data_IF_723341470441
#
_entry.id   IF_723341470441
#
_cell.length_a   1.000
_cell.length_b   1.000
_cell.length_c   1.000
_cell.angle_alpha   90.00
_cell.angle_beta   90.00
_cell.angle_gamma   90.00
#
_symmetry.space_group_name_H-M   'P 1'
#
loop_
_entity.id
_entity.type
_entity.pdbx_description
1 polymer ?
#
# COMPACT_ATOMS: atom_id res chain seq x y z
N UNK A 1 -4.32 27.05 -68.48
CA UNK A 1 -5.34 26.67 -67.25
C UNK A 1 -5.15 25.81 -66.19
N UNK A 2 -5.23 25.87 -64.68
CA UNK A 2 -5.27 25.15 -63.72
C UNK A 2 -3.51 24.55 -63.04
N UNK A 3 -3.26 25.12 -62.12
CA UNK A 3 -2.97 24.89 -60.61
C UNK A 3 -2.18 24.03 -60.49
N UNK A 4 -0.95 24.62 -59.91
CA UNK A 4 0.34 24.13 -59.18
C UNK A 4 0.06 23.46 -57.74
N UNK A 5 0.86 22.06 -58.12
CA UNK A 5 0.94 21.77 -56.40
C UNK A 5 2.67 21.80 -55.84
N UNK A 6 2.47 22.28 -55.34
CA UNK A 6 4.05 22.37 -54.14
C UNK A 6 3.89 20.99 -53.39
N UNK A 7 4.45 19.91 -53.44
CA UNK A 7 4.63 18.96 -52.58
C UNK A 7 5.79 19.57 -51.48
N UNK A 8 5.36 20.20 -50.10
CA UNK A 8 6.22 20.41 -48.82
C UNK A 8 5.92 19.14 -48.15
N UNK A 9 7.27 17.47 -48.05
CA UNK A 9 6.96 16.90 -47.32
C UNK A 9 7.45 17.25 -45.87
N UNK A 10 6.24 17.18 -44.86
CA UNK A 10 6.16 17.76 -43.73
C UNK A 10 6.59 16.79 -42.56
N UNK A 11 7.52 16.52 -42.51
CA UNK A 11 8.41 15.66 -41.68
C UNK A 11 8.05 15.78 -40.31
N UNK A 12 6.82 15.28 -39.36
CA UNK A 12 6.48 15.61 -37.90
C UNK A 12 7.44 14.70 -37.58
N UNK A 13 8.46 14.65 -36.69
CA UNK A 13 9.36 13.95 -35.36
C UNK A 13 8.49 13.79 -34.39
N UNK A 14 7.68 13.17 -34.29
CA UNK A 14 7.11 13.08 -32.43
C UNK A 14 8.43 12.46 -31.76
N UNK A 15 9.26 13.61 -31.53
CA UNK A 15 9.89 13.02 -30.21
C UNK A 15 8.90 12.68 -29.30
N UNK A 16 8.64 11.13 -28.67
CA UNK A 16 8.02 10.95 -27.17
C UNK A 16 9.55 11.04 -26.45
N UNK A 17 9.35 12.26 -25.93
CA UNK A 17 10.32 12.45 -24.40
C UNK A 17 10.19 11.35 -23.33
N UNK A 18 10.34 9.84 -23.23
CA UNK A 18 10.62 9.39 -22.46
C UNK A 18 10.82 10.12 -21.12
N UNK A 19 9.69 10.85 -20.43
CA UNK A 19 9.77 11.44 -18.50
C UNK A 19 10.03 9.96 -18.07
N UNK A 20 11.59 9.84 -18.02
CA UNK A 20 12.45 8.71 -16.70
C UNK A 20 11.50 9.49 -15.38
N UNK A 21 10.51 8.49 -14.76
CA UNK A 21 10.00 9.05 -13.18
C UNK A 21 11.04 8.45 -13.04
N UNK A 22 12.26 9.20 -12.57
CA UNK A 22 13.50 8.95 -11.73
C UNK A 22 12.56 8.79 -9.82
N UNK A 23 12.54 7.70 -9.72
CA UNK A 23 12.06 7.21 -8.31
C UNK A 23 12.66 7.78 -7.75
N UNK A 24 12.40 8.60 -6.14
CA UNK A 24 12.79 9.80 -5.49
C UNK A 24 12.85 8.54 -4.48
N UNK A 25 13.92 7.97 -4.18
CA UNK A 25 14.62 7.14 -3.21
C UNK A 25 14.57 7.82 -1.68
N UNK A 26 13.61 8.55 -1.33
CA UNK A 26 13.33 9.52 -0.10
C UNK A 26 14.69 8.40 1.31
N UNK A 27 15.91 8.51 1.01
CA UNK A 27 16.61 8.11 1.95
C UNK A 27 17.24 9.08 3.26
N UNK A 28 15.74 9.62 4.07
CA UNK A 28 16.64 10.85 5.05
C UNK A 28 16.31 9.94 6.00
N UNK A 29 17.17 10.16 6.96
CA UNK A 29 17.54 9.73 8.04
C UNK A 29 16.90 10.42 9.10
N UNK A 30 16.02 9.75 9.85
CA UNK A 30 14.93 10.79 10.53
C UNK A 30 15.36 10.62 12.25
N UNK A 31 15.97 11.48 12.61
CA UNK A 31 15.69 11.85 14.22
C UNK A 31 14.97 12.03 14.79
N UNK A 32 15.18 10.83 15.74
CA UNK A 32 13.89 10.56 16.77
C UNK A 32 13.93 11.98 17.65
N UNK A 33 12.46 12.62 18.29
CA UNK A 33 12.33 13.32 19.16
C UNK A 33 11.73 13.06 20.53
N UNK A 34 12.95 12.86 20.86
CA UNK A 34 12.53 12.00 22.66
C UNK A 34 11.45 12.30 22.61
N UNK A 35 10.70 13.70 22.52
CA UNK A 35 9.28 14.31 23.24
C UNK A 35 8.01 13.70 22.40
N UNK A 36 8.20 13.22 21.24
CA UNK A 36 7.08 12.68 20.61
C UNK A 36 7.13 11.11 20.84
N UNK A 37 5.69 10.53 20.94
CA UNK A 37 5.18 9.67 21.36
C UNK A 37 3.77 9.04 20.30
N UNK A 38 4.07 8.32 19.95
CA UNK A 38 2.75 7.57 19.29
C UNK A 38 2.38 5.98 20.09
N UNK A 39 1.17 6.23 19.99
CA UNK A 39 0.56 4.71 20.57
C UNK A 39 -0.93 4.60 19.57
N UNK A 40 -0.86 3.58 18.97
CA UNK A 40 -2.70 2.69 18.51
C UNK A 40 -2.40 1.54 17.45
N UNK A 41 -3.12 1.50 16.68
CA UNK A 41 -3.56 -0.13 16.15
C UNK A 41 -3.85 -0.13 14.80
N UNK A 42 -3.84 -0.90 14.21
CA UNK A 42 -4.81 -1.41 13.20
C UNK A 42 -5.57 -2.18 12.95
N UNK A 43 -6.74 -2.01 12.85
CA UNK A 43 -7.81 -3.30 12.97
C UNK A 43 -8.09 -3.56 11.68
N UNK A 44 -9.25 -5.20 11.27
CA UNK A 44 -9.89 -5.20 10.17
C UNK A 44 -11.18 -5.46 10.42
N UNK A 45 -12.27 -4.81 10.36
CA UNK A 45 -13.50 -5.30 10.76
C UNK A 45 -13.45 -5.00 12.67
N UNK A 46 -12.34 -4.12 13.06
CA UNK A 46 -12.69 -4.17 14.67
C UNK A 46 -12.02 -4.92 15.10
N UNK A 47 -11.12 -5.43 14.59
CA UNK A 47 -10.26 -6.79 15.42
C UNK A 47 -9.28 -6.77 14.66
N UNK A 48 -8.02 -7.16 15.61
CA UNK A 48 -6.31 -7.10 15.40
C UNK A 48 -6.17 -8.28 14.31
N UNK A 49 -7.22 -9.49 13.79
CA UNK A 49 -7.32 -10.76 12.89
C UNK A 49 -8.45 -10.78 12.69
N UNK A 50 -8.45 -11.07 11.15
CA UNK A 50 -9.65 -11.64 10.91
C UNK A 50 -9.04 -13.21 9.72
N UNK A 51 -10.08 -14.08 9.73
CA UNK A 51 -10.28 -14.66 8.46
C UNK A 51 -11.07 -14.54 7.61
N UNK A 52 -10.37 -14.76 6.29
CA UNK A 52 -11.46 -14.43 5.18
C UNK A 52 -11.21 -15.98 4.61
N UNK A 53 -12.37 -16.03 3.89
CA UNK A 53 -12.36 -17.71 2.76
C UNK A 53 -12.78 -16.79 1.34
N UNK A 54 -11.48 -17.41 0.25
CA UNK A 54 -12.21 -17.11 -1.23
C UNK A 54 -11.82 -18.29 -1.58
N UNK A 55 -13.39 -19.18 -1.88
CA UNK A 55 -13.74 -20.35 -2.50
C UNK A 55 -12.74 -20.44 -3.91
N UNK A 56 -12.99 -19.48 -4.63
CA UNK A 56 -11.98 -19.38 -6.02
C UNK A 56 -10.57 -19.33 -6.28
N UNK A 57 -10.25 -18.69 -4.76
CA UNK A 57 -8.97 -17.97 -5.28
C UNK A 57 -8.67 -16.92 -6.02
N UNK A 58 -9.61 -15.99 -6.18
CA UNK A 58 -9.77 -14.85 -6.67
C UNK A 58 -9.47 -12.93 -6.19
N UNK A 59 -7.91 -12.92 -6.28
CA UNK A 59 -7.50 -11.58 -5.43
C UNK A 59 -8.48 -10.24 -5.97
N UNK A 60 -8.84 -10.63 -6.72
CA UNK A 60 -9.91 -9.76 -7.35
C UNK A 60 -10.99 -9.43 -6.42
N UNK A 61 -11.90 -10.17 -6.22
CA UNK A 61 -12.81 -10.97 -5.49
C UNK A 61 -12.94 -10.60 -3.66
N UNK A 62 -11.13 -10.44 -3.38
CA UNK A 62 -10.57 -10.19 -2.22
C UNK A 62 -10.80 -8.63 -2.19
N UNK A 63 -10.11 -8.12 -3.18
CA UNK A 63 -10.50 -6.48 -3.50
C UNK A 63 -11.82 -5.83 -3.39
N UNK A 64 -12.44 -6.40 -4.56
CA UNK A 64 -13.94 -6.21 -4.57
C UNK A 64 -14.86 -6.16 -2.97
N UNK A 65 -14.33 -7.12 -1.72
CA UNK A 65 -14.66 -6.98 -0.44
C UNK A 65 -14.52 -5.67 0.22
N UNK A 66 -13.39 -5.54 -0.03
CA UNK A 66 -12.99 -4.00 0.81
C UNK A 66 -13.42 -2.95 0.21
N UNK A 67 -13.27 -3.18 -1.15
CA UNK A 67 -14.20 -1.70 -2.17
C UNK A 67 -15.51 -2.01 -1.40
N UNK A 68 -16.22 -2.92 -1.22
CA UNK A 68 -17.36 -2.98 -1.04
C UNK A 68 -17.78 -2.74 0.92
N UNK A 69 -16.79 -2.70 1.20
CA UNK A 69 -16.41 -2.14 3.16
C UNK A 69 -17.00 -3.39 3.69
N UNK A 70 -16.95 -4.66 3.26
CA UNK A 70 -16.72 -5.90 4.08
C UNK A 70 -15.54 -6.35 4.91
N UNK A 71 -14.34 -5.74 4.22
CA UNK A 71 -13.00 -5.66 5.20
C UNK A 71 -12.79 -4.05 5.45
N UNK A 72 -13.37 -3.47 6.14
CA UNK A 72 -12.81 -1.99 7.05
C UNK A 72 -11.63 -2.07 7.44
N UNK A 73 -10.24 -1.32 6.78
CA UNK A 73 -8.95 -1.17 8.01
C UNK A 73 -9.47 0.42 8.46
N UNK A 74 -8.95 0.01 10.09
CA UNK A 74 -9.20 1.02 10.63
C UNK A 74 -7.73 1.25 10.92
N UNK A 75 -7.30 2.32 10.95
CA UNK A 75 -5.98 3.31 11.81
C UNK A 75 -6.61 4.28 12.84
N UNK A 76 -6.14 3.73 14.03
CA UNK A 76 -6.28 4.70 15.52
C UNK A 76 -4.83 4.79 15.84
N UNK A 77 -4.83 6.18 16.27
CA UNK A 77 -3.94 6.36 17.21
C UNK A 77 -3.77 7.61 18.22
N UNK A 78 -2.93 7.57 19.08
CA UNK A 78 -2.88 9.02 19.60
C UNK A 78 -1.43 9.57 19.66
N UNK A 79 -1.12 10.56 19.74
CA UNK A 79 0.04 11.51 19.76
C UNK A 79 0.32 12.13 20.66
N UNK A 80 1.35 12.04 21.00
CA UNK A 80 1.69 13.62 22.27
C UNK A 80 3.05 14.15 22.26
N UNK A 81 3.34 15.46 22.14
CA UNK A 81 5.01 16.15 22.05
C UNK A 81 4.97 16.13 20.77
N UNK A 82 3.43 16.20 19.62
CA UNK A 82 4.43 15.83 18.06
C UNK A 82 4.63 17.08 17.67
N UNK A 83 5.53 17.81 16.28
CA UNK A 83 5.24 18.43 15.72
C UNK A 83 4.46 19.19 14.90
N UNK A 84 4.31 20.96 15.39
CA UNK A 84 2.77 21.00 15.03
C UNK A 84 2.98 21.67 13.68
N UNK A 85 1.23 22.02 13.07
CA UNK A 85 1.22 22.76 12.33
C UNK A 85 1.26 24.35 12.57
N UNK A 86 0.72 25.38 11.61
CA UNK A 86 0.11 26.51 11.67
C UNK A 86 -1.01 26.70 12.30
N UNK A 87 -1.81 25.82 12.68
CA UNK A 87 -3.06 25.51 13.14
C UNK A 87 -2.49 24.92 14.53
N UNK A 88 -1.48 24.38 15.30
CA UNK A 88 -1.42 23.86 16.10
C UNK A 88 -1.65 22.39 16.20
N UNK A 89 -2.00 21.60 15.33
CA UNK A 89 -2.30 20.37 15.05
C UNK A 89 -1.30 19.75 15.30
N UNK A 90 -1.07 18.14 15.75
CA UNK A 90 -0.12 17.64 16.11
C UNK A 90 0.03 16.87 14.84
N UNK A 91 1.33 16.30 13.89
CA UNK A 91 1.49 15.50 12.75
C UNK A 91 2.06 14.55 12.96
N UNK A 92 1.84 13.55 13.41
CA UNK A 92 2.86 11.76 13.02
C UNK A 92 3.38 11.43 11.59
N UNK A 93 4.48 10.92 11.30
CA UNK A 93 4.57 10.38 10.00
C UNK A 93 4.73 8.37 10.44
N UNK A 94 4.38 8.00 9.30
CA UNK A 94 4.39 6.39 9.35
C UNK A 94 4.94 6.08 8.01
N UNK A 95 5.79 4.62 8.24
CA UNK A 95 6.13 4.18 6.71
C UNK A 95 4.73 3.03 7.52
N UNK A 96 4.63 2.72 5.99
CA UNK A 96 3.35 1.33 6.63
C UNK A 96 4.29 0.22 5.46
N UNK A 97 4.46 -0.75 6.17
CA UNK A 97 4.81 -2.38 5.83
C UNK A 97 3.63 -3.30 5.85
N UNK A 98 3.61 -4.44 4.85
CA UNK A 98 2.89 -4.96 4.49
C UNK A 98 3.59 -6.29 4.09
N UNK A 99 3.51 -7.48 4.91
CA UNK A 99 4.04 -8.61 4.40
C UNK A 99 3.25 -10.03 3.89
N UNK A 100 3.49 -10.48 2.79
CA UNK A 100 2.91 -11.66 3.01
C UNK A 100 3.15 -13.78 2.49
N UNK A 101 2.67 -14.16 3.81
CA UNK A 101 3.49 -15.70 4.03
C UNK A 101 1.99 -16.21 3.83
N UNK A 102 2.96 -17.45 2.81
CA UNK A 102 2.11 -18.60 2.59
C UNK A 102 2.65 -19.91 3.47
N UNK A 103 2.21 -20.42 4.26
CA UNK A 103 1.98 -21.55 5.01
C UNK A 103 3.35 -21.33 5.49
N UNK A 104 3.74 -20.17 6.40
CA UNK A 104 4.64 -19.98 7.14
C UNK A 104 6.09 -19.15 6.27
N UNK A 105 5.77 -19.70 5.25
CA UNK A 105 7.07 -18.84 4.52
C UNK A 105 6.93 -17.49 4.52
N UNK A 106 7.75 -16.60 4.01
CA UNK A 106 7.59 -15.22 3.61
C UNK A 106 7.72 -15.40 2.17
N UNK A 107 6.73 -14.70 1.07
CA UNK A 107 6.68 -14.90 -0.37
C UNK A 107 7.22 -13.43 -0.56
N UNK A 108 6.38 -12.15 -0.10
CA UNK A 108 6.55 -11.16 -0.45
C UNK A 108 6.84 -9.90 0.40
N UNK A 109 7.18 -8.54 0.31
CA UNK A 109 7.57 -7.69 1.39
C UNK A 109 7.12 -6.50 0.53
N UNK A 110 6.65 -5.29 1.10
CA UNK A 110 6.51 -3.85 0.50
C UNK A 110 6.79 -3.13 2.04
N UNK A 111 7.76 -2.03 1.73
CA UNK A 111 8.04 -0.64 2.36
C UNK A 111 7.14 0.42 2.16
N UNK A 112 6.46 0.75 1.94
CA UNK A 112 6.07 2.45 1.58
C UNK A 112 7.07 3.39 1.79
N UNK A 113 6.96 4.32 1.38
CA UNK A 113 7.66 5.79 1.58
C UNK A 113 6.36 6.87 2.33
N UNK A 114 7.31 7.40 3.74
CA UNK A 114 6.21 7.52 4.87
C UNK A 114 5.53 8.70 4.53
N UNK A 115 4.03 8.76 5.03
CA UNK A 115 3.21 9.37 4.71
C UNK A 115 2.63 10.19 6.64
N UNK A 116 2.11 11.14 6.07
CA UNK A 116 1.63 12.00 7.20
C UNK A 116 0.39 11.97 7.76
N UNK A 117 -0.03 11.44 9.02
CA UNK A 117 -1.50 11.34 9.67
C UNK A 117 -1.61 12.08 10.49
N UNK A 118 -2.73 12.73 11.22
CA UNK A 118 -3.22 13.35 12.36
C UNK A 118 -3.47 12.06 13.16
N UNK A 119 -3.60 12.46 14.13
CA UNK A 119 -3.91 11.60 15.79
C UNK A 119 -5.64 11.93 15.26
N UNK A 120 -5.55 10.13 16.04
CA UNK A 120 -7.52 10.01 15.48
C UNK A 120 -7.72 8.85 15.20
N UNK A 121 -8.99 8.63 14.55
CA UNK A 121 -9.62 7.08 13.68
C UNK A 121 -9.66 7.42 12.32
N UNK A 122 -8.96 6.76 11.65
CA UNK A 122 -8.94 6.63 10.12
C UNK A 122 -9.33 5.38 9.47
N UNK A 123 -10.17 5.83 8.17
CA UNK A 123 -10.69 4.25 7.30
C UNK A 123 -9.37 4.35 6.18
N UNK A 124 -8.38 3.28 6.49
CA UNK A 124 -7.89 3.04 4.88
C UNK A 124 -7.49 2.61 4.03
N UNK A 125 -7.85 2.92 2.95
CA UNK A 125 -8.54 1.49 1.68
C UNK A 125 -7.09 0.51 1.88
N UNK A 126 -7.69 -0.51 1.61
CA UNK A 126 -6.41 -1.17 0.91
C UNK A 126 -5.35 -1.49 0.27
N UNK A 127 -5.43 -0.38 -0.68
CA UNK A 127 -4.34 0.16 -1.48
C UNK A 127 -3.54 0.96 -0.83
N UNK A 128 -3.55 1.22 0.36
CA UNK A 128 -2.69 2.12 1.52
C UNK A 128 -1.62 1.38 2.09
N UNK A 129 -1.67 -0.27 1.69
CA UNK A 129 -0.99 -1.56 2.56
C UNK A 129 -0.15 -2.28 1.05
N UNK A 130 -0.37 -1.75 -0.37
CA UNK A 130 -0.18 -2.66 -1.52
C UNK A 130 -0.75 -4.17 -1.25
N UNK A 131 -1.36 -4.80 -0.59
CA UNK A 131 -2.27 -6.18 -0.34
C UNK A 131 -2.04 -7.11 -1.90
N UNK A 132 -2.99 -6.29 -2.75
CA UNK A 132 -3.51 -6.57 -4.27
C UNK A 132 -2.08 -6.86 -4.75
N UNK A 133 -1.67 -6.41 -5.10
CA UNK A 133 -0.53 -6.45 -5.75
C UNK A 133 0.65 -7.58 -5.49
N UNK A 134 1.06 -7.61 -4.20
CA UNK A 134 1.70 -8.47 -3.81
C UNK A 134 0.92 -10.05 -3.52
N UNK A 135 -0.31 -9.61 -3.35
CA UNK A 135 -1.04 -11.41 -3.60
C UNK A 135 -0.62 -11.70 -4.81
N UNK A 136 -1.16 -11.32 -5.68
CA UNK A 136 -0.80 -10.70 -7.38
C UNK A 136 0.43 -11.28 -7.89
N UNK A 137 1.03 -11.11 -7.61
CA UNK A 137 2.94 -11.12 -7.81
C UNK A 137 3.24 -12.76 -6.94
N UNK A 138 2.57 -12.82 -5.46
CA UNK A 138 3.29 -13.73 -4.74
C UNK A 138 3.71 -14.83 -5.33
N UNK A 139 3.25 -15.44 -6.85
CA UNK A 139 3.31 -16.67 -7.49
C UNK A 139 4.56 -16.73 -8.53
N UNK A 140 5.56 -15.56 -8.33
CA UNK A 140 5.98 -14.57 -9.86
C UNK A 140 4.84 -14.08 -10.51
N UNK A 141 5.50 -13.81 -11.76
CA UNK A 141 4.45 -12.38 -12.68
C UNK A 141 3.34 -13.56 -13.27
N UNK A 142 2.55 -13.42 -13.20
CA UNK A 142 1.38 -13.78 -14.03
C UNK A 142 0.74 -13.74 -15.58
N UNK A 143 2.10 -12.70 -15.98
CA UNK A 143 1.85 -12.54 -17.46
C UNK A 143 3.09 -12.92 -18.18
N UNK A 144 4.16 -13.19 -17.26
CA UNK A 144 5.37 -14.19 -18.11
C UNK A 144 4.87 -15.46 -18.32
N UNK A 145 3.92 -15.86 -17.57
CA UNK A 145 3.44 -17.29 -17.40
C UNK A 145 2.29 -18.39 -18.05
N UNK A 146 1.48 -17.05 -18.76
CA UNK A 146 0.18 -16.89 -19.42
C UNK A 146 -0.80 -17.66 -18.79
N UNK A 147 -0.87 -16.81 -17.40
CA UNK A 147 -1.74 -17.90 -15.57
C UNK A 147 -2.77 -16.07 -16.13
N UNK A 148 -3.64 -16.54 -15.64
CA UNK A 148 -5.17 -15.26 -14.93
C UNK A 148 -4.30 -14.53 -13.75
N UNK A 149 -4.12 -13.18 -14.09
CA UNK A 149 -3.68 -12.74 -12.82
C UNK A 149 -4.19 -12.58 -11.43
N UNK A 150 -5.47 -12.73 -11.47
CA UNK A 150 -6.22 -12.78 -10.47
C UNK A 150 -6.05 -14.18 -9.14
N UNK A 151 -5.06 -15.51 -9.92
CA UNK A 151 -5.26 -16.65 -9.42
C UNK A 151 -4.39 -16.92 -8.21
N UNK A 152 -4.87 -17.24 -6.82
CA UNK A 152 -4.05 -17.66 -6.12
C UNK A 152 -4.25 -19.51 -5.83
N UNK A 153 -3.18 -20.14 -5.86
CA UNK A 153 -2.98 -21.19 -5.18
C UNK A 153 -3.38 -21.74 -3.83
N UNK A 154 -3.87 -22.67 -4.22
CA UNK A 154 -4.08 -23.54 -2.72
C UNK A 154 -3.45 -22.69 -1.20
N UNK A 155 -3.80 -22.87 -0.01
CA UNK A 155 -3.41 -22.64 0.60
C UNK A 155 -3.63 -21.69 2.15
N UNK A 156 -3.03 -21.27 3.03
CA UNK A 156 -3.29 -20.28 3.94
C UNK A 156 -2.08 -19.26 3.58
N UNK A 157 -2.85 -18.07 3.09
CA UNK A 157 -2.02 -17.03 3.13
C UNK A 157 -2.14 -16.28 4.26
N UNK A 158 -1.09 -15.27 4.93
CA UNK A 158 -1.10 -14.70 6.36
C UNK A 158 -0.17 -12.86 5.63
N UNK A 159 -1.54 -11.96 6.07
CA UNK A 159 -0.77 -11.19 5.57
C UNK A 159 -1.25 -9.65 6.74
N UNK A 160 0.07 -9.55 7.10
CA UNK A 160 0.56 -8.46 8.03
C UNK A 160 0.82 -7.23 7.98
N UNK A 161 -0.22 -6.09 8.06
CA UNK A 161 0.11 -4.73 8.40
C UNK A 161 0.34 -4.15 9.45
N UNK A 162 1.38 -3.09 9.32
CA UNK A 162 1.71 -2.65 9.51
C UNK A 162 2.43 -1.18 9.90
N UNK A 163 2.31 -0.59 10.98
CA UNK A 163 2.52 1.10 10.38
C UNK A 163 3.86 1.48 11.64
N UNK A 164 4.49 1.99 11.04
CA UNK A 164 6.05 2.22 11.94
C UNK A 164 5.90 3.96 12.03
N UNK A 165 5.66 4.52 13.14
CA UNK A 165 6.21 5.63 13.39
C UNK A 165 7.53 6.35 12.72
N UNK A 166 7.65 7.51 12.81
CA UNK A 166 9.25 7.76 12.15
C UNK A 166 9.47 9.03 13.11
N UNK A 167 10.36 8.87 13.33
CA UNK A 167 10.89 9.97 14.27
C UNK A 167 10.09 10.35 15.79
N UNK A 168 9.52 9.40 16.67
CA UNK A 168 8.91 9.32 17.35
C UNK A 168 8.62 8.03 17.56
N UNK A 169 8.90 7.94 19.39
CA UNK A 169 8.60 7.01 19.91
C UNK A 169 7.42 5.78 20.11
N UNK A 170 7.33 4.34 20.52
CA UNK A 170 6.46 3.98 20.88
C UNK A 170 5.81 2.78 19.63
N UNK A 171 4.24 2.53 19.42
CA UNK A 171 4.15 1.18 18.87
C UNK A 171 2.81 1.20 18.25
N UNK A 172 2.28 1.18 16.98
CA UNK A 172 1.28 0.72 16.53
C UNK A 172 0.97 -0.94 16.08
N UNK A 173 -0.17 -1.27 17.24
CA UNK A 173 0.03 -2.92 16.92
C UNK A 173 -0.81 -2.70 15.81
N UNK A 174 -0.21 -4.45 14.71
CA UNK A 174 -0.66 -5.12 13.67
C UNK A 174 -1.78 -5.66 13.67
N UNK A 175 -2.07 -5.39 12.38
CA UNK A 175 -3.52 -6.20 11.91
C UNK A 175 -2.61 -7.21 10.77
N UNK A 176 -4.06 -8.76 11.27
CA UNK A 176 -3.43 -9.15 10.25
C UNK A 176 -4.97 -9.50 9.47
N UNK A 177 -4.20 -10.42 8.39
CA UNK A 177 -5.47 -11.00 7.31
C UNK A 177 -4.90 -12.46 7.42
N UNK A 178 -5.97 -13.30 7.19
CA UNK A 178 -5.14 -14.71 7.55
C UNK A 178 -6.24 -15.46 6.20
N UNK A 179 -6.08 -15.29 4.91
CA UNK A 179 -7.09 -16.03 4.02
C UNK A 179 -6.71 -16.75 3.53
N UNK A 180 -7.57 -17.79 3.73
CA UNK A 180 -7.64 -19.09 2.91
C UNK A 180 -8.47 -19.54 1.38
N UNK A 181 -7.52 -19.91 0.94
CA UNK A 181 -7.49 -20.40 -0.71
C UNK A 181 -8.24 -22.06 -0.86
#
# INVERSE_FOLDING_TARGET
>A
MKYSFNLIIMLVCFAFAEAQTAKISLNRSISLNPKAEVVGQLLVNGKSSVEIRLNEGNVVDLFKNFKTGKHQIQFNFKGAGLAKDQEGRGVALFTFVTEIYKDGKLMRSVKREPLTFFPGEMLEPVEAFDVIPLLTFAQGNPLENGAYPGKLTKGKYLIKIKAIPMGSSGKIEEANLIVWI
#
